data_IF_400837482481
#
_entry.id   IF_400837482481
#
_cell.length_a   1.000
_cell.length_b   1.000
_cell.length_c   1.000
_cell.angle_alpha   90.00
_cell.angle_beta   90.00
_cell.angle_gamma   90.00
#
_symmetry.space_group_name_H-M   'P 1'
#
loop_
_entity.id
_entity.type
_entity.pdbx_description
1 polymer ?
#
# COMPACT_ATOMS: atom_id res chain seq x y z
N UNK A 1 -3.60 11.37 21.53
CA UNK A 1 -2.88 10.95 20.71
C UNK A 1 -1.63 11.29 20.62
N UNK A 2 -0.50 10.77 21.06
CA UNK A 2 0.87 11.00 21.49
C UNK A 2 1.88 11.87 20.32
N UNK A 3 2.37 13.18 20.21
CA UNK A 3 2.88 13.34 19.49
C UNK A 3 4.40 12.68 19.07
N UNK A 4 4.66 11.84 20.08
CA UNK A 4 5.68 10.84 19.88
C UNK A 4 5.69 9.46 18.90
N UNK A 5 4.12 9.33 19.13
CA UNK A 5 3.89 8.17 17.74
C UNK A 5 3.49 9.13 16.14
N UNK A 6 3.38 10.31 16.38
CA UNK A 6 2.81 10.38 14.87
C UNK A 6 4.76 10.76 14.09
N UNK A 7 5.50 11.29 14.82
CA UNK A 7 6.99 11.25 14.44
C UNK A 7 7.80 10.27 14.10
N UNK A 8 7.56 8.75 15.05
CA UNK A 8 7.83 7.58 14.90
C UNK A 8 6.89 6.41 13.83
N UNK A 9 6.03 6.96 13.68
CA UNK A 9 5.24 6.64 12.54
C UNK A 9 5.60 5.75 11.48
N UNK A 10 5.11 4.59 11.52
CA UNK A 10 5.63 3.98 9.75
C UNK A 10 6.33 4.63 8.91
N UNK A 11 7.19 4.94 8.29
CA UNK A 11 8.29 5.27 7.00
C UNK A 11 6.98 5.09 5.82
N UNK A 12 6.07 5.72 5.54
CA UNK A 12 5.71 5.45 4.16
C UNK A 12 6.39 4.53 3.21
N UNK A 13 5.90 3.71 2.81
CA UNK A 13 6.55 2.83 1.76
C UNK A 13 6.22 2.91 0.53
N UNK A 14 6.84 3.62 -0.48
CA UNK A 14 6.27 4.15 -1.86
C UNK A 14 6.34 2.48 -2.65
N UNK A 15 5.33 2.59 -3.46
CA UNK A 15 5.09 1.15 -4.03
C UNK A 15 5.25 1.51 -5.64
N UNK A 16 4.76 2.58 -5.88
CA UNK A 16 4.54 3.71 -7.02
C UNK A 16 5.75 2.47 -7.91
N UNK A 17 6.93 2.64 -8.02
CA UNK A 17 7.95 2.09 -9.02
C UNK A 17 7.85 0.28 -8.69
N UNK A 18 7.68 0.01 -7.91
CA UNK A 18 8.33 -1.48 -7.93
C UNK A 18 7.85 -2.26 -8.86
N UNK A 19 9.04 -2.79 -9.39
CA UNK A 19 8.59 -4.19 -10.57
C UNK A 19 8.13 -5.69 -9.73
N UNK A 20 6.98 -6.62 -10.16
CA UNK A 20 6.96 -7.81 -10.00
C UNK A 20 7.74 -8.80 -9.39
N UNK A 21 8.74 -8.59 -10.33
CA UNK A 21 10.19 -9.23 -9.62
C UNK A 21 11.08 -8.58 -8.80
N UNK A 22 10.84 -7.02 -8.28
CA UNK A 22 11.64 -6.37 -7.81
C UNK A 22 11.97 -6.91 -5.72
N UNK A 23 12.77 -6.58 -5.33
CA UNK A 23 12.38 -6.46 -3.88
C UNK A 23 11.25 -6.12 -3.92
N UNK A 24 10.62 -6.53 -2.39
CA UNK A 24 9.50 -5.63 -1.84
C UNK A 24 9.98 -4.36 -1.20
N UNK A 25 9.68 -3.07 -1.15
CA UNK A 25 10.06 -1.93 -0.18
C UNK A 25 9.70 -2.00 0.43
N UNK A 26 8.56 -2.97 1.03
CA UNK A 26 7.87 -3.05 3.08
C UNK A 26 9.34 -3.80 3.64
N UNK A 27 10.65 -3.86 2.57
CA UNK A 27 11.40 -4.61 3.70
C UNK A 27 11.84 -6.45 4.59
N UNK A 28 10.39 -6.58 3.63
CA UNK A 28 10.57 -8.10 3.79
C UNK A 28 11.24 -8.98 2.99
N UNK A 29 12.29 -8.74 2.23
CA UNK A 29 13.41 -9.03 1.16
C UNK A 29 12.83 -9.85 0.08
N UNK A 30 11.65 -10.44 0.30
CA UNK A 30 10.83 -11.04 -1.02
C UNK A 30 10.41 -10.42 -2.35
N UNK A 31 10.08 -11.31 -3.43
CA UNK A 31 9.76 -10.53 -4.40
C UNK A 31 8.43 -9.97 -4.33
N UNK A 32 8.27 -8.84 -4.64
CA UNK A 32 7.02 -7.29 -4.78
C UNK A 32 5.81 -8.32 -5.54
N UNK A 33 5.73 -9.06 -6.30
CA UNK A 33 4.41 -10.28 -6.42
C UNK A 33 4.60 -11.54 -5.42
N UNK A 34 5.17 -11.75 -4.57
CA UNK A 34 5.32 -12.73 -3.66
C UNK A 34 4.74 -12.20 -2.83
N UNK A 35 4.78 -10.60 -2.12
CA UNK A 35 4.56 -10.08 -0.88
C UNK A 35 3.66 -8.86 -0.91
N UNK A 36 4.07 -7.94 -1.70
CA UNK A 36 3.01 -6.57 -1.53
C UNK A 36 2.21 -6.72 -2.89
N UNK A 37 2.37 -6.98 -3.48
CA UNK A 37 1.30 -6.97 -5.13
C UNK A 37 0.17 -6.74 -4.92
N UNK A 38 -0.39 -8.24 -4.29
CA UNK A 38 -1.69 -8.10 -4.60
C UNK A 38 -2.52 -7.63 -3.64
N UNK A 39 -1.68 -6.94 -2.55
CA UNK A 39 -2.48 -5.81 -1.39
C UNK A 39 -2.36 -4.52 -2.30
N UNK A 40 -1.31 -4.07 -2.69
CA UNK A 40 -1.44 -2.85 -3.05
C UNK A 40 -2.67 -2.80 -4.53
N UNK A 41 -2.43 -3.78 -5.34
CA UNK A 41 -3.82 -3.70 -5.92
C UNK A 41 -5.19 -3.83 -5.82
N UNK A 42 -5.06 -4.51 -4.92
CA UNK A 42 -6.66 -4.44 -4.11
C UNK A 42 -6.61 -3.03 -3.52
N UNK A 43 -5.72 -2.56 -2.68
CA UNK A 43 -6.15 -1.01 -2.37
C UNK A 43 -6.81 -0.14 -3.98
N UNK A 44 -6.00 -0.29 -4.94
CA UNK A 44 -5.85 0.60 -6.20
C UNK A 44 -7.32 0.47 -6.72
N UNK A 45 -7.41 -1.10 -6.76
CA UNK A 45 -9.19 -1.13 -7.19
C UNK A 45 -10.23 -0.25 -6.77
N UNK A 46 -9.94 -0.99 -4.96
CA UNK A 46 -10.74 -0.54 -3.75
C UNK A 46 -11.06 1.20 -4.42
N UNK A 47 -9.95 2.26 -4.60
CA UNK A 47 -9.81 3.42 -4.68
C UNK A 47 -10.68 3.77 -5.84
N UNK A 48 -10.22 3.10 -6.89
CA UNK A 48 -11.19 3.40 -8.41
C UNK A 48 -12.53 3.22 -8.31
N UNK A 49 -13.07 2.12 -8.02
CA UNK A 49 -14.06 1.75 -7.22
C UNK A 49 -14.90 2.94 -6.69
N UNK A 50 -14.69 2.71 -5.22
CA UNK A 50 -15.38 4.21 -4.54
C UNK A 50 -15.40 4.92 -5.31
N UNK A 51 -14.46 6.07 -6.05
CA UNK A 51 -14.87 6.89 -7.11
C UNK A 51 -15.49 7.13 -8.22
N UNK A 52 -15.55 5.55 -8.90
CA UNK A 52 -16.46 5.66 -9.78
C UNK A 52 -17.81 5.73 -9.53
N UNK A 53 -18.10 4.79 -8.49
CA UNK A 53 -19.12 4.37 -7.66
C UNK A 53 -19.55 4.96 -6.41
N UNK A 54 -19.77 6.33 -6.33
CA UNK A 54 -19.65 6.76 -4.82
C UNK A 54 -19.89 5.66 -3.75
N UNK A 55 -19.06 5.88 -3.01
CA UNK A 55 -19.38 4.72 -2.26
C UNK A 55 -20.28 4.71 -1.10
N UNK A 56 -21.53 3.44 -0.82
CA UNK A 56 -22.45 3.93 -0.12
C UNK A 56 -22.54 4.05 1.88
N UNK A 57 -21.07 3.61 1.61
CA UNK A 57 -20.61 3.62 3.13
C UNK A 57 -20.19 4.74 4.02
N UNK A 58 -21.29 5.59 4.28
CA UNK A 58 -21.60 6.20 5.47
C UNK A 58 -21.74 5.53 6.92
#
# INVERSE_FOLDING_TARGET
MSLIKKLLGKRPVDYGSASRNDRCPCGSGKKFKSCCWDKVQAKKREQVYSKLFRNPKG
#
